data_IF_238738791014
#
_entry.id   IF_238738791014
#
_cell.length_a   1.000
_cell.length_b   1.000
_cell.length_c   1.000
_cell.angle_alpha   90.00
_cell.angle_beta   90.00
_cell.angle_gamma   90.00
#
_symmetry.space_group_name_H-M   'P 1'
#
loop_
_entity.id
_entity.type
_entity.pdbx_description
1 polymer ?
#
# COMPACT_ATOMS: atom_id res chain seq x y z
N UNK A 1 11.81 -8.89 12.94
CA UNK A 1 10.84 -8.66 11.31
C UNK A 1 11.07 -7.39 11.13
N UNK A 2 12.26 -7.25 10.31
CA UNK A 2 12.49 -6.26 9.40
C UNK A 2 11.21 -5.67 8.01
N UNK A 3 10.45 -6.16 7.96
CA UNK A 3 9.69 -5.48 6.83
C UNK A 3 8.75 -4.97 7.54
N UNK A 4 8.26 -3.58 6.54
CA UNK A 4 7.49 -2.66 6.93
C UNK A 4 5.62 -3.05 6.63
N UNK A 5 5.24 -3.13 6.69
CA UNK A 5 3.53 -3.46 6.75
C UNK A 5 2.61 -2.12 5.99
N UNK A 6 2.19 -1.92 5.00
CA UNK A 6 1.49 -1.00 4.43
C UNK A 6 0.24 -1.29 4.06
N UNK A 7 -1.09 -0.50 4.47
CA UNK A 7 -2.28 -0.71 4.01
C UNK A 7 -2.41 0.84 2.75
N UNK A 8 -2.85 0.27 1.64
CA UNK A 8 -2.98 0.94 0.56
C UNK A 8 -4.09 1.39 0.15
N UNK A 9 -5.05 2.44 0.51
CA UNK A 9 -6.57 2.87 0.06
C UNK A 9 -6.55 3.37 -1.52
N UNK A 10 -7.13 3.02 -2.14
CA UNK A 10 -7.64 3.83 -3.56
C UNK A 10 -9.21 3.50 -3.99
N UNK A 11 -9.62 4.03 -5.00
CA UNK A 11 -10.83 4.14 -5.34
C UNK A 11 -10.31 3.93 -6.88
N UNK A 12 -11.79 2.95 -7.66
CA UNK A 12 -11.70 2.98 -8.54
C UNK A 12 -12.50 4.00 -9.47
N UNK A 13 -13.07 3.78 -10.71
CA UNK A 13 -14.38 4.19 -11.27
C UNK A 13 -15.47 4.02 -11.04
N UNK A 14 -15.56 2.56 -10.52
CA UNK A 14 -16.85 2.36 -10.49
C UNK A 14 -17.21 2.07 -8.74
N UNK A 15 -15.91 1.97 -7.87
CA UNK A 15 -15.74 1.50 -6.37
C UNK A 15 -15.07 2.46 -5.45
N UNK A 16 -15.50 2.61 -4.73
CA UNK A 16 -14.83 4.01 -3.84
C UNK A 16 -14.29 2.88 -2.37
N UNK A 17 -13.48 3.44 -1.82
CA UNK A 17 -13.02 2.49 -0.03
C UNK A 17 -12.57 1.48 -0.39
N UNK A 18 -11.48 1.05 -1.21
CA UNK A 18 -10.73 0.16 -1.64
C UNK A 18 -9.50 -0.38 -0.90
N UNK A 19 -8.98 -1.49 -0.34
CA UNK A 19 -8.35 -1.52 0.44
C UNK A 19 -7.30 -2.93 0.17
N UNK A 20 -5.62 -2.54 -0.41
CA UNK A 20 -4.84 -3.52 -0.52
C UNK A 20 -3.98 -3.67 0.69
N UNK A 21 -3.19 -4.66 0.97
CA UNK A 21 -2.29 -4.77 2.59
C UNK A 21 -1.07 -4.93 1.23
N UNK A 22 0.41 -4.31 1.63
CA UNK A 22 1.39 -4.39 0.75
C UNK A 22 2.88 -4.39 1.92
N UNK A 23 3.56 -5.46 1.47
CA UNK A 23 4.94 -5.58 2.55
C UNK A 23 6.04 -5.04 1.44
N UNK A 24 7.10 -3.87 2.56
CA UNK A 24 7.85 -3.41 2.03
C UNK A 24 9.43 -3.96 2.58
N UNK A 25 10.35 -4.48 1.72
CA UNK A 25 11.44 -4.88 2.24
C UNK A 25 12.40 -3.61 2.10
N UNK A 26 13.47 -3.66 3.15
CA UNK A 26 14.39 -2.59 3.28
C UNK A 26 15.19 -2.56 2.47
N UNK A 27 15.26 -3.39 0.96
CA UNK A 27 15.73 -3.15 0.19
C UNK A 27 15.54 -2.42 -0.43
N UNK A 28 14.12 -2.20 -0.56
CA UNK A 28 13.65 -1.14 -1.70
C UNK A 28 13.28 0.62 -1.02
N UNK A 29 13.67 1.32 -2.44
CA UNK A 29 13.45 2.51 -2.03
C UNK A 29 12.17 2.90 -1.76
N UNK A 30 11.67 4.02 -1.52
CA UNK A 30 9.64 3.95 -1.38
C UNK A 30 9.50 4.20 -2.66
N UNK A 31 10.10 4.83 -3.57
CA UNK A 31 9.61 5.17 -4.92
C UNK A 31 9.55 3.45 -5.75
N UNK A 32 10.40 2.72 -5.63
CA UNK A 32 10.22 1.34 -6.32
C UNK A 32 9.25 0.79 -5.67
N UNK A 33 8.87 0.66 -4.00
CA UNK A 33 8.12 0.14 -3.64
C UNK A 33 6.34 0.64 -4.36
N UNK A 34 6.64 2.37 -4.54
CA UNK A 34 5.51 2.81 -4.79
C UNK A 34 4.91 2.14 -5.97
N UNK A 35 6.19 1.74 -7.03
CA UNK A 35 5.61 1.81 -8.53
C UNK A 35 5.35 0.13 -8.50
N UNK A 36 6.04 -0.54 -7.60
CA UNK A 36 5.75 -2.22 -7.62
C UNK A 36 3.71 -2.27 -6.98
N UNK A 37 3.53 -1.61 -5.86
CA UNK A 37 2.13 -1.31 -5.57
C UNK A 37 1.24 -0.93 -6.69
N UNK A 38 1.53 -0.32 -6.99
CA UNK A 38 0.69 0.12 -8.64
C UNK A 38 0.50 -0.93 -9.37
N UNK A 39 1.46 -1.32 -9.67
CA UNK A 39 1.65 -2.69 -10.70
C UNK A 39 0.64 -3.83 -10.52
N UNK A 40 0.82 -3.92 -8.70
CA UNK A 40 0.07 -4.86 -9.00
C UNK A 40 -1.48 -4.68 -8.50
N UNK A 41 -1.60 -3.21 -7.94
CA UNK A 41 -3.19 -2.92 -8.06
C UNK A 41 -3.81 -2.88 -9.25
N UNK A 42 -2.87 -2.38 -10.20
CA UNK A 42 -3.39 -2.29 -11.70
C UNK A 42 -3.49 -3.78 -12.04
N UNK A 43 -2.68 -4.39 -12.00
CA UNK A 43 -2.94 -6.50 -12.63
C UNK A 43 -3.88 -7.13 -11.95
N UNK A 44 -4.33 -6.63 -10.54
CA UNK A 44 -5.56 -7.14 -9.85
C UNK A 44 -6.72 -6.22 -10.54
N UNK A 45 -7.06 -5.13 -10.48
CA UNK A 45 -8.25 -4.07 -10.21
C UNK A 45 -8.51 -4.22 -12.05
N UNK A 46 -7.34 -3.99 -13.09
CA UNK A 46 -8.15 -3.82 -14.55
C UNK A 46 -8.74 -2.79 -15.06
N UNK A 47 -8.70 -1.87 -14.14
CA UNK A 47 -9.31 -0.54 -14.33
C UNK A 47 -8.72 0.33 -13.78
N UNK A 48 -8.77 1.67 -14.17
CA UNK A 48 -8.59 3.22 -13.53
C UNK A 48 -8.76 3.30 -12.02
N UNK A 49 -7.63 3.48 -11.49
CA UNK A 49 -7.68 3.49 -10.24
C UNK A 49 -6.73 4.95 -9.50
N UNK A 50 -7.20 5.24 -8.21
CA UNK A 50 -6.54 6.48 -7.76
C UNK A 50 -6.21 5.55 -6.15
N UNK A 51 -5.19 6.24 -5.71
CA UNK A 51 -4.33 5.60 -4.25
C UNK A 51 -4.73 6.81 -3.93
N UNK A 52 -5.25 6.77 -2.93
CA UNK A 52 -5.56 7.83 -2.29
C UNK A 52 -5.20 7.92 -0.75
N UNK A 53 -4.65 6.79 -0.05
CA UNK A 53 -3.70 6.79 1.02
C UNK A 53 -3.12 5.61 1.32
N UNK A 54 -2.11 5.89 2.23
CA UNK A 54 -0.79 4.54 2.13
C UNK A 54 -0.25 5.33 3.77
N UNK A 55 -0.93 3.54 4.26
CA UNK A 55 -0.63 4.12 6.15
C UNK A 55 0.41 2.97 6.23
N UNK A 56 1.44 3.22 6.79
CA UNK A 56 2.18 2.45 7.20
C UNK A 56 2.21 1.38 8.66
N UNK A 57 1.08 0.48 9.20
CA UNK A 57 0.79 -0.38 9.77
C UNK A 57 1.82 -0.44 10.91
N UNK A 58 3.35 -1.05 10.24
CA UNK A 58 4.12 -1.53 11.43
C UNK A 58 4.86 -0.17 12.36
N UNK A 59 4.83 1.40 11.87
CA UNK A 59 4.67 2.57 12.30
C UNK A 59 3.84 2.71 13.79
N UNK A 60 2.47 2.26 13.34
CA UNK A 60 1.27 2.94 14.01
C UNK A 60 1.29 1.81 15.29
N UNK A 61 1.91 0.44 15.06
CA UNK A 61 2.00 -0.66 15.85
C UNK A 61 3.01 -0.41 16.95
N UNK A 62 4.08 0.35 16.41
CA UNK A 62 5.23 0.78 17.30
C UNK A 62 4.81 1.98 17.94
N UNK A 63 4.21 2.63 17.77
CA UNK A 63 3.43 4.14 18.56
C UNK A 63 2.61 3.20 19.58
N UNK A 64 1.43 2.34 19.27
CA UNK A 64 0.64 1.75 20.34
C UNK A 64 0.95 0.38 21.34
N UNK A 65 2.41 0.32 21.13
CA UNK A 65 3.32 -0.44 21.82
C UNK A 65 4.05 0.50 22.91
N UNK A 66 4.00 1.55 22.77
CA UNK A 66 4.74 3.06 24.28
C UNK A 66 3.81 3.03 25.26
#
# INVERSE_FOLDING_TARGET
MNEKIYLICYETVNEKGNIDISIKSENLTEADFLELVKTAVNERVKEKFIITNIINLTKIRKELEK
#
